data_IF_284913523195
#
_entry.id   IF_284913523195
#
_cell.length_a   1.000
_cell.length_b   1.000
_cell.length_c   1.000
_cell.angle_alpha   90.00
_cell.angle_beta   90.00
_cell.angle_gamma   90.00
#
_symmetry.space_group_name_H-M   'P 1'
#
loop_
_entity.id
_entity.type
_entity.pdbx_description
1 polymer ?
#
# COMPACT_ATOMS: atom_id res chain seq x y z
N UNK A 1 -6.95 -16.68 -12.23
CA UNK A 1 -7.03 -15.67 -11.20
C UNK A 1 -7.91 -15.28 -10.49
N UNK A 2 -7.03 -15.34 -9.13
CA UNK A 2 -8.47 -15.00 -7.93
C UNK A 2 -8.48 -13.38 -8.73
N UNK A 3 -9.56 -12.93 -8.97
CA UNK A 3 -9.66 -11.72 -9.06
C UNK A 3 -9.55 -10.13 -7.80
N UNK A 4 -10.39 -11.35 -6.92
CA UNK A 4 -10.86 -10.52 -5.65
C UNK A 4 -9.64 -10.29 -5.00
N UNK A 5 -8.76 -11.76 -4.70
CA UNK A 5 -7.42 -11.30 -4.18
C UNK A 5 -6.22 -10.15 -4.40
N UNK A 6 -6.19 -10.51 -6.15
CA UNK A 6 -5.41 -9.61 -6.83
C UNK A 6 -5.64 -7.88 -6.15
N UNK A 7 -6.96 -7.97 -6.52
CA UNK A 7 -7.60 -6.16 -6.07
C UNK A 7 -7.18 -6.02 -4.64
N UNK A 8 -7.53 -6.84 -3.83
CA UNK A 8 -7.13 -6.45 -2.38
C UNK A 8 -5.32 -6.25 -2.38
N UNK A 9 -4.36 -6.94 -2.81
CA UNK A 9 -3.17 -7.06 -3.41
C UNK A 9 -3.07 -5.73 -3.36
N UNK A 10 -3.49 -4.97 -4.64
CA UNK A 10 -3.78 -3.49 -5.11
C UNK A 10 -3.75 -2.70 -4.67
N UNK A 11 -5.04 -2.92 -3.56
CA UNK A 11 -5.31 -1.55 -2.69
C UNK A 11 -4.16 -1.51 -1.74
N UNK A 12 -3.59 -2.96 -0.78
CA UNK A 12 -2.67 -3.07 -0.03
C UNK A 12 -1.34 -2.20 -0.73
N UNK A 13 -1.32 -2.72 -1.86
CA UNK A 13 -0.07 -1.84 -2.75
C UNK A 13 -0.30 -0.48 -2.19
N UNK A 14 -1.02 -0.16 -3.04
CA UNK A 14 -1.64 1.58 -2.88
C UNK A 14 -1.35 2.66 -1.57
N UNK A 15 -1.91 2.07 -0.75
CA UNK A 15 -2.03 2.76 0.51
C UNK A 15 -0.57 2.65 1.44
N UNK A 16 0.21 1.18 1.16
CA UNK A 16 2.00 0.96 1.45
C UNK A 16 2.46 1.74 1.25
N UNK A 17 2.48 2.27 -0.22
CA UNK A 17 3.17 3.16 -0.78
C UNK A 17 2.99 3.85 -1.02
N UNK A 18 2.28 5.04 -0.71
CA UNK A 18 1.65 6.36 -0.03
C UNK A 18 2.54 6.46 1.45
N UNK A 19 2.06 5.71 2.27
CA UNK A 19 2.93 5.73 3.61
C UNK A 19 4.87 5.71 3.29
N UNK A 20 4.68 4.75 2.70
CA UNK A 20 6.34 4.73 2.35
C UNK A 20 6.79 5.80 1.85
N UNK A 21 6.33 6.30 0.94
CA UNK A 21 6.06 7.93 0.23
C UNK A 21 6.22 9.21 0.93
N UNK A 22 5.81 9.07 2.02
CA UNK A 22 5.88 10.06 2.93
C UNK A 22 7.03 9.74 3.77
N UNK A 23 7.05 8.35 4.30
CA UNK A 23 8.72 8.56 5.15
C UNK A 23 9.72 8.87 4.60
N UNK A 24 9.98 8.61 3.26
CA UNK A 24 11.28 8.71 1.82
C UNK A 24 10.89 10.06 1.91
N UNK A 25 9.84 11.09 1.68
CA UNK A 25 10.24 12.33 1.67
C UNK A 25 10.57 13.13 2.48
N UNK A 26 10.09 12.73 4.08
CA UNK A 26 10.24 13.53 5.37
C UNK A 26 11.68 14.17 5.49
N UNK A 27 12.00 14.82 6.14
CA UNK A 27 13.15 15.09 6.39
C UNK A 27 13.79 14.75 7.30
N UNK A 28 15.04 13.72 7.11
CA UNK A 28 16.10 12.97 7.72
C UNK A 28 16.65 13.49 9.42
N UNK A 29 15.42 13.77 9.99
CA UNK A 29 15.73 13.82 11.70
C UNK A 29 16.32 12.56 12.22
N UNK A 30 15.95 11.53 11.68
CA UNK A 30 15.62 10.23 12.35
C UNK A 30 17.33 9.52 11.66
N UNK A 31 18.34 9.92 10.69
CA UNK A 31 18.99 9.54 10.41
C UNK A 31 18.73 8.09 8.82
N UNK A 32 17.31 7.63 8.80
CA UNK A 32 16.70 6.32 8.42
C UNK A 32 16.14 7.06 6.76
N UNK A 33 16.21 7.90 6.08
CA UNK A 33 15.47 8.39 5.19
C UNK A 33 16.36 7.51 4.08
N UNK A 34 17.40 7.34 3.97
CA UNK A 34 18.00 5.87 2.64
C UNK A 34 17.33 4.65 3.03
N UNK A 35 17.05 4.49 4.03
CA UNK A 35 16.58 3.13 4.36
C UNK A 35 14.69 3.32 3.90
N UNK A 36 13.96 4.34 4.10
CA UNK A 36 12.81 3.92 3.59
C UNK A 36 13.01 4.04 2.27
N UNK A 37 13.71 5.37 1.51
CA UNK A 37 13.84 5.03 0.31
C UNK A 37 14.16 4.19 -0.75
N UNK A 38 14.88 3.78 -0.21
CA UNK A 38 15.41 2.13 -0.80
C UNK A 38 14.57 1.24 -0.54
N UNK A 39 13.70 0.93 0.46
CA UNK A 39 12.32 0.03 0.82
C UNK A 39 11.13 0.69 -0.34
N UNK A 40 11.85 1.90 -0.85
CA UNK A 40 10.11 2.41 -1.13
C UNK A 40 10.43 1.84 -2.56
N UNK A 41 11.85 1.96 -3.32
CA UNK A 41 11.73 1.89 -4.75
C UNK A 41 11.56 0.19 -4.50
N UNK A 42 12.58 -0.85 -3.96
CA UNK A 42 12.33 -2.34 -3.68
C UNK A 42 10.61 -2.74 -3.58
N UNK A 43 10.07 -2.11 -2.78
CA UNK A 43 8.49 -2.29 -2.55
C UNK A 43 7.91 -2.04 -3.76
N UNK A 44 8.11 -1.11 -4.66
CA UNK A 44 7.05 -0.28 -5.98
C UNK A 44 7.49 -1.54 -6.91
N UNK A 45 8.69 -1.84 -6.78
CA UNK A 45 9.57 -2.83 -8.10
C UNK A 45 8.63 -4.41 -8.02
N UNK A 46 8.82 -5.02 -6.45
CA UNK A 46 7.87 -6.06 -6.59
C UNK A 46 6.34 -6.03 -6.72
N UNK A 47 5.72 -5.24 -6.16
CA UNK A 47 4.46 -4.96 -6.99
C UNK A 47 4.19 -5.11 -8.46
N UNK A 48 5.17 -3.97 -9.13
CA UNK A 48 5.05 -3.95 -10.51
C UNK A 48 5.04 -5.41 -11.42
N UNK A 49 6.06 -6.04 -10.66
CA UNK A 49 6.50 -7.13 -11.03
C UNK A 49 5.27 -8.22 -11.14
N UNK A 50 4.76 -8.44 -9.76
CA UNK A 50 3.69 -9.21 -9.93
C UNK A 50 2.23 -8.79 -10.73
N UNK A 51 2.41 -7.45 -10.63
CA UNK A 51 1.13 -7.26 -11.25
C UNK A 51 1.00 -7.18 -13.00
N UNK A 52 2.17 -6.78 -13.65
CA UNK A 52 2.96 -7.32 -14.92
C UNK A 52 2.79 -8.43 -15.16
N UNK A 53 2.97 -9.22 -14.27
CA UNK A 53 3.01 -10.68 -14.81
C UNK A 53 1.66 -11.41 -14.78
N UNK A 54 0.52 -11.05 -13.16
CA UNK A 54 -0.65 -11.90 -13.86
C UNK A 54 -1.75 -11.03 -14.31
N UNK A 55 -1.53 -9.41 -14.63
CA UNK A 55 -2.47 -8.87 -15.10
C UNK A 55 -2.17 -8.67 -16.60
N UNK A 56 -2.38 -10.03 -17.54
CA UNK A 56 -1.48 -9.73 -19.12
C UNK A 56 -2.75 -8.66 -19.64
N UNK A 57 -3.43 -7.84 -19.57
CA UNK A 57 -4.30 -7.25 -20.27
C UNK A 57 -5.45 -6.75 -19.57
N UNK A 58 -5.78 -4.85 -19.55
CA UNK A 58 -7.02 -4.04 -19.05
C UNK A 58 -8.20 -3.96 -20.17
N UNK A 59 -9.29 -4.64 -19.44
CA UNK A 59 -10.67 -4.29 -20.36
C UNK A 59 -10.99 -3.32 -20.29
N UNK A 60 -11.10 -3.33 -22.19
CA UNK A 60 -11.50 -1.21 -22.14
C UNK A 60 -12.98 -1.07 -22.19
N UNK A 61 -12.81 0.06 -21.23
CA UNK A 61 -14.22 -0.01 -20.78
C UNK A 61 -15.35 1.18 -21.68
N UNK A 62 -15.90 0.28 -22.76
CA UNK A 62 -16.84 0.94 -23.35
C UNK A 62 -17.99 1.71 -23.07
N UNK A 63 -18.03 1.31 -22.10
CA UNK A 63 -19.72 2.13 -21.24
C UNK A 63 -20.05 1.51 -19.93
N UNK A 64 -19.31 0.78 -19.14
CA UNK A 64 -19.38 0.38 -17.79
C UNK A 64 -18.38 0.54 -16.38
N UNK A 65 -18.79 0.52 -15.72
CA UNK A 65 -18.00 1.35 -14.50
C UNK A 65 -17.40 0.23 -13.46
N UNK A 66 -17.53 -0.47 -13.73
CA UNK A 66 -17.24 -1.64 -12.92
C UNK A 66 -16.08 -2.80 -13.25
N UNK A 67 -14.60 -2.61 -13.59
CA UNK A 67 -13.53 -2.78 -13.80
C UNK A 67 -12.34 -2.14 -14.16
N UNK A 68 -12.32 -1.04 -13.36
CA UNK A 68 -11.59 -0.34 -13.46
C UNK A 68 -10.29 -0.46 -12.03
N UNK A 69 -8.82 -0.93 -12.87
CA UNK A 69 -8.25 -1.08 -12.21
C UNK A 69 -7.37 0.27 -11.28
N UNK A 70 -8.45 1.15 -10.83
CA UNK A 70 -8.19 1.97 -9.91
C UNK A 70 -8.88 2.17 -8.48
N UNK A 71 -7.75 2.29 -7.63
CA UNK A 71 -8.08 2.88 -6.32
C UNK A 71 -8.17 3.84 -6.05
N UNK A 72 -7.20 5.18 -6.66
CA UNK A 72 -7.48 6.09 -6.68
C UNK A 72 -6.92 7.36 -8.10
N UNK A 73 -6.93 8.58 -8.27
CA UNK A 73 -6.17 8.81 -9.46
C UNK A 73 -4.44 8.66 -9.34
N UNK A 74 -3.91 8.72 -8.30
CA UNK A 74 -2.67 8.30 -8.11
C UNK A 74 -2.38 6.47 -8.59
N UNK A 75 -3.18 6.05 -8.43
CA UNK A 75 -3.20 4.31 -7.83
C UNK A 75 -4.22 3.87 -9.43
N UNK A 76 -3.83 3.57 -10.17
CA UNK A 76 -4.14 2.63 -11.15
C UNK A 76 -3.66 1.78 -12.39
N UNK A 77 -3.97 1.40 -12.46
CA UNK A 77 -3.10 0.22 -13.91
C UNK A 77 -3.32 0.88 -15.01
N UNK A 78 -4.57 1.36 -15.20
CA UNK A 78 -4.14 2.39 -16.25
C UNK A 78 -3.37 3.64 -17.02
N UNK A 79 -1.76 3.82 -15.30
CA UNK A 79 -1.25 4.48 -15.60
C UNK A 79 -0.31 4.03 -14.74
N UNK A 80 0.32 2.92 -15.37
CA UNK A 80 2.00 2.20 -14.58
C UNK A 80 3.03 3.22 -14.56
N UNK A 81 3.34 4.08 -15.21
CA UNK A 81 4.41 5.13 -14.66
C UNK A 81 3.63 6.01 -13.20
N UNK A 82 2.86 6.19 -13.18
CA UNK A 82 2.09 7.53 -11.82
C UNK A 82 1.96 5.85 -10.61
N UNK A 83 1.64 4.91 -11.18
CA UNK A 83 1.19 4.15 -10.03
C UNK A 83 2.24 4.02 -9.18
N UNK A 84 3.20 3.57 -10.24
CA UNK A 84 4.61 2.45 -9.75
C UNK A 84 5.65 3.35 -9.75
N UNK A 85 5.79 4.88 -9.30
CA UNK A 85 7.01 5.18 -9.34
C UNK A 85 8.38 4.94 -8.62
N UNK A 86 9.44 5.88 -9.03
CA UNK A 86 10.78 5.88 -8.17
C UNK A 86 11.08 7.00 -7.76
N UNK A 87 12.21 6.62 -6.53
CA UNK A 87 12.91 7.14 -5.93
C UNK A 87 13.98 7.71 -6.97
N UNK A 88 14.23 8.66 -7.40
CA UNK A 88 15.12 9.09 -7.86
C UNK A 88 16.36 9.84 -7.53
N UNK A 89 17.55 9.29 -7.23
CA UNK A 89 18.58 9.59 -6.20
C UNK A 89 19.23 10.49 -6.59
N UNK A 90 19.21 11.11 -7.28
CA UNK A 90 19.78 12.19 -8.35
C UNK A 90 18.79 13.46 -8.39
N UNK A 91 17.89 13.52 -8.04
CA UNK A 91 16.99 14.38 -7.91
C UNK A 91 16.30 14.56 -6.22
N UNK A 92 16.79 13.32 -5.41
CA UNK A 92 16.56 12.92 -4.11
C UNK A 92 14.73 13.31 -3.76
N UNK A 93 14.60 12.98 -5.00
CA UNK A 93 12.55 12.90 -4.88
C UNK A 93 11.66 11.65 -5.60
N UNK A 94 10.57 11.29 -5.23
CA UNK A 94 10.02 10.43 -5.85
C UNK A 94 9.31 10.83 -6.88
N UNK A 95 9.68 10.13 -8.28
CA UNK A 95 9.31 10.55 -9.74
C UNK A 95 8.32 9.36 -10.28
N UNK A 96 7.34 9.65 -11.51
CA UNK A 96 6.83 8.64 -12.06
C UNK A 96 7.63 7.87 -12.63
N UNK A 97 8.03 6.49 -12.62
CA UNK A 97 8.67 6.31 -13.59
C UNK A 97 8.08 6.02 -15.17
N UNK A 98 8.77 5.95 -15.68
CA UNK A 98 8.27 6.54 -17.53
C UNK A 98 8.65 5.34 -18.02
N UNK A 99 9.88 4.11 -17.64
CA UNK A 99 10.03 3.12 -18.15
C UNK A 99 9.03 2.18 -17.64
N UNK A 100 8.42 2.53 -17.22
CA UNK A 100 7.08 1.31 -16.88
C UNK A 100 5.70 1.20 -17.69
N UNK A 101 6.01 0.21 -18.53
CA UNK A 101 5.35 0.67 -19.75
C UNK A 101 3.50 0.16 -19.64
N UNK A 102 2.32 0.49 -20.51
CA UNK A 102 1.03 0.53 -20.14
C UNK A 102 0.97 -0.91 -20.26
N UNK A 103 0.05 -1.79 -19.35
CA UNK A 103 -0.56 -3.12 -19.69
C UNK A 103 -1.47 -2.94 -20.83
N UNK A 104 -1.26 -3.72 -22.25
CA UNK A 104 -2.36 -4.07 -23.37
C UNK A 104 -3.93 -4.23 -22.76
N UNK A 105 -4.34 -3.46 -23.88
CA UNK A 105 -6.47 -3.58 -23.60
C UNK A 105 -6.77 -5.20 -24.19
N UNK A 106 -7.40 -5.89 -23.35
CA UNK A 106 -8.00 -6.94 -23.94
C UNK A 106 -8.77 -6.94 -25.17
N UNK A 107 -8.49 -8.21 -26.48
CA UNK A 107 -9.21 -7.80 -27.58
C UNK A 107 -10.68 -8.12 -27.32
N UNK A 108 -11.09 -9.09 -26.37
CA UNK A 108 -12.46 -9.37 -26.34
C UNK A 108 -13.10 -9.02 -25.42
N UNK A 109 -14.23 -8.15 -25.59
CA UNK A 109 -14.97 -7.98 -24.47
C UNK A 109 -15.96 -8.59 -23.91
N UNK A 110 -15.59 -9.48 -24.14
CA UNK A 110 -16.84 -11.13 -23.83
C UNK A 110 -17.21 -10.80 -22.39
N UNK A 111 -18.36 -11.39 -22.25
CA UNK A 111 -18.67 -11.27 -21.00
C UNK A 111 -18.68 -12.00 -19.96
N UNK A 112 -18.38 -10.69 -18.72
CA UNK A 112 -16.84 -10.36 -17.72
C UNK A 112 -18.21 -10.66 -16.28
N UNK A 113 -18.57 -11.64 -15.72
CA UNK A 113 -18.68 -11.64 -14.27
C UNK A 113 -18.05 -10.53 -12.84
N UNK A 114 -18.93 -9.63 -13.35
CA UNK A 114 -18.04 -8.39 -12.35
C UNK A 114 -17.70 -8.39 -11.15
N UNK A 115 -16.42 -7.83 -10.89
CA UNK A 115 -15.82 -7.58 -9.69
C UNK A 115 -15.41 -6.32 -9.75
N UNK A 116 -16.14 -5.91 -9.60
CA UNK A 116 -15.62 -3.96 -9.50
C UNK A 116 -14.47 -4.17 -8.00
N UNK A 117 -13.06 -3.80 -7.92
CA UNK A 117 -12.63 -3.41 -7.16
C UNK A 117 -12.68 -2.76 -5.73
N UNK A 118 -13.54 -1.83 -6.32
CA UNK A 118 -14.81 -1.46 -5.28
C UNK A 118 -15.83 -1.80 -4.53
N UNK A 119 -16.34 -3.07 -5.56
CA UNK A 119 -17.20 -3.83 -5.05
C UNK A 119 -16.94 -5.47 -4.85
N UNK A 120 -16.24 -6.05 -3.58
CA UNK A 120 -16.44 -6.91 -3.17
C UNK A 120 -17.90 -7.59 -2.90
N UNK A 121 -17.97 -8.54 -3.41
CA UNK A 121 -19.27 -9.22 -3.34
C UNK A 121 -20.82 -8.04 -3.17
N UNK A 122 -20.77 -7.09 -3.85
CA UNK A 122 -21.76 -5.95 -4.07
C UNK A 122 -21.31 -4.96 -3.37
N UNK A 123 -20.32 -4.85 -2.66
CA UNK A 123 -20.33 -3.82 -1.36
C UNK A 123 -19.05 -2.98 -1.27
N UNK A 124 -19.48 -1.84 -1.04
CA UNK A 124 -18.02 -0.86 -1.48
C UNK A 124 -16.92 -1.72 0.03
N UNK A 125 -15.47 -1.83 -0.31
CA UNK A 125 -15.03 -2.18 0.39
C UNK A 125 -14.38 -0.70 1.05
N UNK A 126 -14.19 -1.22 2.65
CA UNK A 126 -13.96 -0.91 3.40
C UNK A 126 -12.87 -0.89 4.12
N UNK A 127 -11.73 0.15 4.78
CA UNK A 127 -10.79 0.14 5.34
C UNK A 127 -11.00 -1.44 6.44
N UNK A 128 -12.07 -1.30 7.20
CA UNK A 128 -12.42 -2.26 8.05
C UNK A 128 -12.47 -3.59 7.43
N UNK A 129 -12.86 -3.72 6.39
CA UNK A 129 -12.87 -5.09 5.53
C UNK A 129 -11.29 -5.61 4.87
N UNK A 130 -10.68 -4.76 4.17
CA UNK A 130 -9.47 -4.70 4.19
C UNK A 130 -8.77 -5.24 5.39
N UNK A 131 -8.53 -4.80 6.75
CA UNK A 131 -7.98 -5.22 7.51
C UNK A 131 -8.30 -6.71 7.95
N UNK A 132 -9.40 -7.45 7.81
CA UNK A 132 -10.07 -8.64 8.05
C UNK A 132 -9.79 -9.70 7.07
N UNK A 133 -9.92 -9.14 5.78
CA UNK A 133 -9.22 -10.09 4.35
C UNK A 133 -7.98 -10.16 4.65
N UNK A 134 -7.09 -9.47 4.80
CA UNK A 134 -6.01 -9.75 5.28
C UNK A 134 -5.21 -10.59 6.50
N UNK A 135 -5.33 -11.96 5.82
CA UNK A 135 -4.72 -13.38 6.47
C UNK A 135 -2.76 -13.09 6.96
N UNK A 136 -2.67 -11.80 6.22
CA UNK A 136 -0.67 -11.65 6.27
C UNK A 136 -0.63 -10.36 7.00
N UNK A 137 0.26 -10.91 8.14
CA UNK A 137 1.36 -10.05 9.50
C UNK A 137 1.95 -8.64 8.60
N UNK A 138 0.34 -7.65 8.45
CA UNK A 138 1.10 -6.28 8.38
C UNK A 138 1.66 -5.52 10.11
N UNK A 139 1.58 -6.57 10.64
CA UNK A 139 1.80 -6.63 12.25
C UNK A 139 2.83 -6.79 13.00
N UNK A 140 4.15 -6.67 12.60
CA UNK A 140 5.49 -7.02 12.60
C UNK A 140 6.53 -5.61 13.08
N UNK A 141 5.99 -4.86 11.67
CA UNK A 141 6.79 -3.60 11.45
C UNK A 141 5.87 -2.58 12.36
N UNK A 142 4.62 -2.59 12.65
CA UNK A 142 3.85 -1.36 13.75
C UNK A 142 4.34 -2.23 15.53
N UNK A 143 4.83 -3.28 15.44
CA UNK A 143 5.07 -3.60 17.16
C UNK A 143 6.02 -2.56 17.95
N UNK A 144 6.76 -2.09 16.83
CA UNK A 144 8.35 -1.37 17.02
C UNK A 144 7.94 0.24 18.04
N UNK A 145 6.37 0.79 17.56
CA UNK A 145 6.49 1.57 18.38
C UNK A 145 5.15 1.73 20.12
N UNK A 146 4.72 0.62 20.08
CA UNK A 146 4.01 0.05 21.40
C UNK A 146 4.50 -0.90 22.51
N UNK A 147 5.87 -0.81 22.20
CA UNK A 147 6.63 -1.98 23.35
C UNK A 147 7.32 -1.47 24.43
N UNK A 148 7.07 0.15 24.47
CA UNK A 148 7.64 0.95 25.49
C UNK A 148 6.87 1.15 26.66
N UNK A 149 5.45 1.97 25.87
CA UNK A 149 4.51 2.46 27.11
C UNK A 149 4.38 1.67 28.38
N UNK A 150 4.12 0.54 28.06
CA UNK A 150 4.30 -0.31 29.35
C UNK A 150 4.90 -0.58 30.47
N UNK A 151 5.81 -0.37 29.90
CA UNK A 151 6.73 0.06 31.20
C UNK A 151 7.38 0.97 31.58
N UNK A 152 6.95 2.28 31.30
CA UNK A 152 6.66 3.64 31.90
C UNK A 152 5.88 3.43 32.64
N UNK A 153 4.54 3.31 32.84
CA UNK A 153 3.36 2.75 33.24
C UNK A 153 3.71 2.42 34.65
N UNK A 154 4.23 1.32 34.22
CA UNK A 154 4.50 0.19 35.64
C UNK A 154 5.64 0.98 36.55
N UNK A 155 6.80 1.59 35.96
CA UNK A 155 7.55 2.30 36.72
C UNK A 155 7.26 3.65 37.35
N UNK A 156 5.89 4.44 36.74
CA UNK A 156 5.58 5.50 37.50
C UNK A 156 4.81 5.14 38.47
N UNK A 157 4.30 4.02 38.53
CA UNK A 157 3.07 3.39 39.15
C UNK A 157 3.85 2.86 40.84
N UNK A 158 5.02 2.59 40.39
CA UNK A 158 5.73 2.18 41.17
C UNK A 158 6.45 3.24 42.33
N UNK A 159 7.40 3.94 41.66
CA UNK A 159 7.81 5.38 42.08
C UNK A 159 6.52 5.93 42.90
N UNK A 160 5.18 6.23 42.48
CA UNK A 160 4.03 6.34 42.90
C UNK A 160 3.69 5.98 44.25
N UNK A 161 3.96 4.93 44.17
CA UNK A 161 3.69 4.14 45.46
C UNK A 161 4.64 4.29 46.59
N UNK A 162 5.79 4.10 46.34
CA UNK A 162 6.84 4.10 47.38
C UNK A 162 7.38 5.52 47.88
N UNK A 163 7.04 6.72 47.24
CA UNK A 163 6.99 8.07 48.06
C UNK A 163 5.50 8.38 48.67
N UNK A 164 4.63 7.46 48.49
CA UNK A 164 3.78 7.85 49.26
C UNK A 164 3.60 7.09 50.58
N UNK A 165 4.55 5.71 50.59
CA UNK A 165 5.01 5.15 52.27
C UNK A 165 6.10 5.75 52.64
N UNK A 166 6.90 6.98 51.89
CA UNK A 166 8.10 7.66 53.14
C UNK A 166 7.30 9.10 53.72
N UNK A 167 6.25 9.56 53.82
CA UNK A 167 5.87 10.63 53.98
C UNK A 167 4.65 10.43 54.90
#
# INVERSE_FOLDING_TARGET
MDHKKTCIDFMVYCVNRDELKQKCEQDDKDGYKDTYCNNFNEFTKHYYTQFTTNVTCIRGTNNFIHYNWKFSDSCTLHNMARTFPKFDTSSQTIVEDTSKGSINKCEDPGDSGTIDSYMIDGVPVTLEELSTSIDVIPLKYGIYAGSTFLGFLSLGLYLYKVNKLLY
#
